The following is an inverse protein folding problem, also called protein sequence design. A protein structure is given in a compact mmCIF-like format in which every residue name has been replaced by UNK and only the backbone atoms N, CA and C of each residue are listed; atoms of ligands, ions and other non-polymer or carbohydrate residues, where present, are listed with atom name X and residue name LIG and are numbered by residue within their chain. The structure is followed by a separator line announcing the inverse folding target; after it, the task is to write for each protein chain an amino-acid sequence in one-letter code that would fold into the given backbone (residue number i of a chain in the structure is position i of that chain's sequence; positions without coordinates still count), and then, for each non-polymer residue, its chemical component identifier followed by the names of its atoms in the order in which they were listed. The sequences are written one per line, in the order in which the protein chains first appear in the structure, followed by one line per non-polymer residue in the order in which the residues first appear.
data_IF_698534695409
#
_entry.id   IF_698534695409
#
_cell.length_a   1.000
_cell.length_b   1.000
_cell.length_c   1.000
_cell.angle_alpha   90.00
_cell.angle_beta   90.00
_cell.angle_gamma   90.00
#
_symmetry.space_group_name_H-M   'P 1'
#
loop_
_entity.id
_entity.type
_entity.pdbx_description
1 polymer ?
#
# COMPACT_ATOMS: atom_id res chain seq x y z
N UNK A 1 -4.74 5.70 -4.87
CA UNK A 1 -3.46 6.04 -4.91
C UNK A 1 -2.51 4.23 -5.38
N UNK A 2 -2.33 3.93 -3.81
CA UNK A 2 -1.97 2.56 -3.85
C UNK A 2 -2.40 1.27 -5.04
N UNK A 3 -3.46 1.14 -4.73
CA UNK A 3 -4.41 -0.08 -5.94
C UNK A 3 -4.07 0.67 -6.83
N UNK A 4 -3.66 1.50 -7.73
CA UNK A 4 -3.91 2.40 -8.78
C UNK A 4 -2.36 1.52 -9.52
N UNK A 5 -1.80 2.62 -8.90
CA UNK A 5 -0.19 2.06 -8.44
C UNK A 5 -0.07 0.44 -8.65
N UNK A 6 -0.34 -0.48 -7.59
CA UNK A 6 -0.32 -1.92 -7.55
C UNK A 6 -0.85 -2.70 -9.28
N UNK A 7 -1.80 -2.31 -9.47
CA UNK A 7 -2.53 -2.56 -10.97
C UNK A 7 -1.48 -2.66 -12.15
N UNK A 8 -0.37 -1.40 -12.14
CA UNK A 8 0.38 -2.40 -13.30
C UNK A 8 1.71 -3.29 -12.82
N UNK A 9 1.33 -3.63 -11.59
CA UNK A 9 2.51 -4.86 -11.58
C UNK A 9 2.03 -6.30 -11.13
N UNK A 10 0.62 -6.70 -11.70
CA UNK A 10 -0.49 -7.69 -11.62
C UNK A 10 -0.97 -7.99 -10.25
N UNK A 11 -0.53 -7.54 -9.05
CA UNK A 11 -1.48 -7.91 -7.67
C UNK A 11 -2.86 -6.67 -7.67
N UNK A 12 -3.77 -8.58 -7.38
CA UNK A 12 -5.14 -7.61 -6.69
C UNK A 12 -4.97 -7.04 -5.61
N UNK A 13 -5.88 -6.01 -5.38
CA UNK A 13 -6.28 -5.87 -4.40
C UNK A 13 -7.53 -6.69 -4.04
N UNK A 14 -7.66 -7.52 -2.91
CA UNK A 14 -8.36 -8.56 -1.98
C UNK A 14 -9.51 -7.35 -1.11
N UNK A 15 -9.03 -6.81 -0.95
CA UNK A 15 -9.81 -6.17 0.36
C UNK A 15 -9.32 -4.57 0.35
N UNK A 16 -9.69 -3.44 0.93
CA UNK A 16 -9.90 -1.89 1.39
C UNK A 16 -10.24 -1.60 2.29
N UNK A 17 -9.87 -1.44 3.73
CA UNK A 17 -10.36 -1.04 5.07
C UNK A 17 -10.00 0.05 5.04
N UNK A 18 -11.03 1.18 5.79
CA UNK A 18 -10.56 2.93 6.38
C UNK A 18 -11.12 2.23 7.80
N UNK A 19 -10.34 2.57 8.69
CA UNK A 19 -10.44 2.16 9.94
C UNK A 19 -10.52 3.61 10.81
N UNK A 20 -10.80 4.28 11.98
CA UNK A 20 -10.38 5.20 12.80
C UNK A 20 -9.20 4.73 13.70
N UNK A 21 -9.02 5.38 14.30
CA UNK A 21 -7.38 4.99 15.45
C UNK A 21 -7.78 4.89 16.81
N UNK A 22 -8.63 3.51 16.58
CA UNK A 22 -9.15 2.74 17.63
C UNK A 22 -8.27 1.49 17.61
N UNK A 23 -7.43 1.75 18.55
CA UNK A 23 -6.57 0.65 18.44
C UNK A 23 -7.46 -0.96 18.72
N UNK A 24 -8.46 -1.28 19.23
CA UNK A 24 -9.19 -2.68 19.00
C UNK A 24 -9.64 -2.82 17.70
N UNK A 25 -9.93 -1.79 17.23
CA UNK A 25 -10.62 -1.99 15.89
C UNK A 25 -9.42 -2.59 14.94
N UNK A 26 -8.47 -1.79 14.79
CA UNK A 26 -6.85 -2.16 14.11
C UNK A 26 -6.12 -3.02 14.28
N UNK A 27 -6.39 -4.02 15.73
CA UNK A 27 -5.80 -5.05 15.84
C UNK A 27 -6.42 -6.10 15.31
N UNK A 28 -7.96 -5.48 14.94
CA UNK A 28 -9.05 -6.84 14.92
C UNK A 28 -8.50 -7.39 13.48
N UNK A 29 -8.10 -6.32 12.62
CA UNK A 29 -8.41 -5.75 11.06
C UNK A 29 -7.07 -6.49 11.04
N UNK A 30 -5.98 -6.33 11.63
CA UNK A 30 -4.44 -6.55 11.22
C UNK A 30 -4.65 -8.31 11.25
N UNK A 31 -5.55 -8.97 12.68
CA UNK A 31 -5.53 -10.02 12.50
C UNK A 31 -5.59 -10.65 11.24
N UNK A 32 -7.07 -10.08 11.16
CA UNK A 32 -7.49 -10.78 9.96
C UNK A 32 -6.93 -10.86 9.05
N UNK A 33 -6.74 -9.69 8.54
CA UNK A 33 -5.34 -9.50 6.72
C UNK A 33 -4.31 -10.60 7.42
N UNK A 34 -3.52 -10.35 8.40
CA UNK A 34 -2.82 -11.71 7.98
C UNK A 34 -2.94 -12.81 8.20
N UNK A 35 -4.20 -13.68 7.85
CA UNK A 35 -4.70 -14.84 7.79
C UNK A 35 -5.18 -15.12 6.45
N UNK A 36 -5.34 -13.64 5.81
CA UNK A 36 -6.26 -14.02 4.13
C UNK A 36 -5.16 -13.40 3.77
N UNK A 37 -4.55 -12.35 3.57
CA UNK A 37 -3.29 -11.71 2.42
C UNK A 37 -1.77 -12.06 2.47
N UNK A 38 -1.11 -12.44 1.13
CA UNK A 38 0.51 -12.22 1.29
C UNK A 38 0.93 -11.33 1.66
N UNK A 39 -0.13 -10.09 1.58
CA UNK A 39 0.47 -8.67 1.66
C UNK A 39 -0.48 -7.93 2.03
N UNK A 40 -0.03 -6.92 2.92
CA UNK A 40 -0.70 -5.76 3.59
C UNK A 40 -0.21 -4.78 4.03
N UNK A 41 -0.78 -3.69 3.49
CA UNK A 41 -0.22 -2.64 3.63
C UNK A 41 -0.98 -1.33 4.36
N UNK A 42 -0.44 -0.86 5.56
CA UNK A 42 -0.99 -0.13 6.42
C UNK A 42 -0.68 1.44 6.23
N UNK A 43 -1.22 2.14 5.93
CA UNK A 43 -0.85 3.46 5.80
C UNK A 43 -1.67 4.75 6.59
N UNK A 44 -0.52 5.11 7.28
CA UNK A 44 -1.18 6.06 8.15
C UNK A 44 -0.59 5.53 9.50
N UNK A 45 -0.73 6.74 10.90
CA UNK A 45 -0.48 6.31 12.10
C UNK A 45 1.26 6.10 12.70
N UNK A 46 2.01 6.74 11.39
CA UNK A 46 3.59 6.76 11.81
C UNK A 46 4.23 7.89 12.33
N UNK A 47 3.35 8.80 12.29
CA UNK A 47 3.74 10.18 13.19
C UNK A 47 4.18 10.71 14.65
N UNK A 48 4.50 11.25 15.13
CA UNK A 48 4.81 11.76 16.41
C UNK A 48 3.80 12.13 17.43
N UNK A 49 2.92 11.63 16.78
CA UNK A 49 1.58 12.30 18.64
C UNK A 49 0.97 10.51 18.65
N UNK A 50 0.53 11.07 19.70
CA UNK A 50 -0.42 9.46 20.58
C UNK A 50 -0.85 8.64 20.15
N UNK A 51 -1.63 9.46 19.31
CA UNK A 51 -2.86 8.41 18.53
C UNK A 51 -2.15 7.67 16.61
N UNK A 52 -0.62 8.12 16.79
CA UNK A 52 -0.31 6.92 15.90
C UNK A 52 0.38 5.52 16.45
N UNK A 53 -0.20 4.72 16.19
CA UNK A 53 -0.47 3.36 16.92
C UNK A 53 0.38 2.49 15.85
N UNK A 54 0.25 2.86 14.62
CA UNK A 54 0.96 1.71 13.55
C UNK A 54 2.10 0.64 13.90
N UNK A 55 3.40 1.10 14.51
CA UNK A 55 4.49 0.97 14.98
C UNK A 55 4.06 0.14 16.21
N UNK A 56 3.19 0.36 16.69
CA UNK A 56 3.03 -0.81 18.46
C UNK A 56 2.30 -1.72 18.25
N UNK A 57 0.97 -1.39 17.13
CA UNK A 57 0.31 -2.36 16.81
C UNK A 57 0.75 -3.40 15.67
N UNK A 58 1.73 -3.09 15.07
CA UNK A 58 2.42 -4.29 14.29
C UNK A 58 3.25 -4.91 14.98
N UNK A 59 4.22 -4.44 16.14
CA UNK A 59 4.84 -4.89 16.84
C UNK A 59 4.30 -5.95 17.86
N UNK A 60 3.06 -5.73 18.34
CA UNK A 60 2.03 -6.20 19.15
C UNK A 60 1.34 -7.85 18.40
N UNK A 61 1.14 -7.29 17.14
CA UNK A 61 0.85 -8.94 15.89
C UNK A 61 2.20 -9.85 15.87
N UNK A 62 3.23 -9.32 15.77
CA UNK A 62 4.37 -10.08 15.14
C UNK A 62 5.11 -10.56 16.59
N UNK A 63 4.14 -10.16 17.79
CA UNK A 63 4.70 -10.86 19.38
C UNK A 63 6.48 -10.57 19.38
N UNK A 64 6.54 -9.44 18.84
CA UNK A 64 7.89 -8.61 19.22
C UNK A 64 7.55 -7.71 20.07
N UNK A 65 9.21 -6.60 20.41
CA UNK A 65 9.20 -5.60 21.27
C UNK A 65 9.64 -4.23 20.04
N UNK A 66 9.06 -3.47 20.72
CA UNK A 66 9.69 -1.93 20.04
C UNK A 66 10.85 -1.68 20.06
N UNK A 67 11.53 -1.25 19.31
CA UNK A 67 13.13 -1.10 19.41
C UNK A 67 13.74 0.26 18.69
N UNK A 68 14.38 1.07 19.49
CA UNK A 68 15.12 2.11 18.44
C UNK A 68 15.80 1.42 17.31
N UNK A 69 15.20 1.10 16.08
CA UNK A 69 16.02 1.13 14.98
C UNK A 69 16.77 2.34 14.36
N UNK A 70 18.23 1.95 14.34
CA UNK A 70 19.79 2.67 14.46
C UNK A 70 19.39 3.52 12.75
N UNK A 71 18.80 2.77 11.47
CA UNK A 71 18.08 3.71 10.26
C UNK A 71 17.49 4.89 10.32
N UNK A 72 16.14 4.26 11.12
CA UNK A 72 15.27 5.40 11.32
C UNK A 72 15.28 6.28 12.60
N UNK A 73 16.60 6.34 13.53
CA UNK A 73 16.86 7.49 13.99
C UNK A 73 18.23 8.39 13.39
N UNK A 74 18.69 7.96 12.34
CA UNK A 74 19.54 8.56 11.76
C UNK A 74 18.71 9.11 10.83
N UNK A 75 17.71 8.66 10.11
CA UNK A 75 17.03 9.46 9.02
C UNK A 75 16.07 10.62 10.11
N UNK A 76 15.62 10.53 10.93
CA UNK A 76 14.81 11.31 12.00
C UNK A 76 15.78 12.73 12.08
N UNK A 77 17.29 12.49 12.46
CA UNK A 77 18.43 13.89 13.56
C UNK A 77 18.65 14.28 11.96
N UNK A 78 18.84 13.52 10.89
CA UNK A 78 19.31 13.91 9.42
C UNK A 78 17.97 15.25 9.24
N UNK A 79 16.45 14.66 9.00
CA UNK A 79 15.59 15.36 9.00
C UNK A 79 15.28 16.93 9.52
N UNK A 80 15.80 16.46 11.00
CA UNK A 80 15.31 17.38 11.94
C UNK A 80 16.65 18.68 11.81
N UNK A 81 17.91 18.29 11.44
CA UNK A 81 18.73 18.96 11.13
C UNK A 81 19.09 19.85 10.23
N UNK A 82 18.27 18.69 9.12
CA UNK A 82 17.87 19.82 7.40
C UNK A 82 17.67 21.25 8.02
N UNK A 83 16.54 21.05 8.74
CA UNK A 83 15.36 22.29 9.33
C UNK A 83 15.47 23.40 10.65
N UNK A 84 16.94 22.57 11.15
CA UNK A 84 17.95 23.29 12.63
C UNK A 84 16.85 22.97 13.50
N UNK A 85 16.74 22.05 13.44
CA UNK A 85 15.21 21.20 14.41
C UNK A 85 16.31 20.57 14.99
N UNK A 86 16.27 20.68 17.18
CA UNK A 86 16.46 19.27 17.29
C UNK A 86 15.45 18.47 17.79
N UNK A 87 16.18 16.87 17.59
CA UNK A 87 14.96 15.79 18.21
C UNK A 87 14.57 15.95 19.58
N UNK A 88 13.28 15.91 19.73
CA UNK A 88 12.31 15.85 20.69
C UNK A 88 12.05 14.62 20.91
N UNK A 89 11.08 14.25 22.01
CA UNK A 89 10.58 12.78 22.58
C UNK A 89 9.67 12.16 21.58
N UNK A 90 9.24 13.65 20.94
CA UNK A 90 7.52 13.42 19.97
C UNK A 90 8.53 12.49 18.98
N UNK A 91 9.77 13.24 18.19
CA UNK A 91 10.23 12.74 17.13
C UNK A 91 11.01 11.62 17.26
N UNK A 92 11.61 11.09 18.00
CA UNK A 92 12.14 10.28 18.94
C UNK A 92 11.40 8.60 18.74
N UNK A 93 9.85 8.98 18.94
CA UNK A 93 8.75 7.73 19.11
C UNK A 93 8.59 7.14 17.90
N UNK A 94 9.00 8.25 16.58
CA UNK A 94 8.92 7.49 14.71
C UNK A 94 9.96 6.90 14.59
N UNK A 95 11.24 6.50 15.51
CA UNK A 95 12.77 5.92 15.14
C UNK A 95 12.50 4.40 16.25
N UNK A 96 11.32 4.22 17.07
CA UNK A 96 10.83 2.77 17.27
C UNK A 96 9.99 2.02 16.87
N UNK A 97 10.93 0.67 15.99
CA UNK A 97 10.01 0.32 15.20
C UNK A 97 9.67 -1.24 15.66
N UNK A 98 9.23 -2.42 14.93
CA UNK A 98 9.27 -3.59 15.90
C UNK A 98 10.46 -4.36 15.24
N UNK A 99 11.10 -4.73 16.48
CA UNK A 99 12.43 -5.62 16.10
C UNK A 99 12.01 -6.79 15.10
N UNK A 100 13.14 -6.65 14.29
CA UNK A 100 13.30 -7.20 13.20
C UNK A 100 12.83 -6.37 12.08
N UNK A 101 12.39 -5.19 11.89
CA UNK A 101 11.88 -4.60 10.74
C UNK A 101 12.59 -4.15 9.62
N UNK A 102 12.51 -4.38 8.39
CA UNK A 102 13.29 -3.46 7.55
C UNK A 102 12.66 -2.01 7.20
N UNK A 103 13.52 -1.14 6.87
CA UNK A 103 12.98 0.29 6.88
C UNK A 103 12.28 0.08 5.64
N UNK A 104 11.67 1.34 4.86
CA UNK A 104 10.74 2.11 3.79
C UNK A 104 11.38 3.21 3.67
N UNK A 105 12.28 3.76 2.88
CA UNK A 105 12.77 5.50 2.52
C UNK A 105 11.71 6.13 2.53
N UNK A 106 11.91 7.21 3.12
CA UNK A 106 10.91 8.13 2.78
C UNK A 106 12.12 9.37 2.90
N UNK A 107 11.62 9.87 1.43
CA UNK A 107 12.66 10.97 0.89
C UNK A 107 12.01 12.43 1.44
N UNK A 108 10.67 12.30 1.75
CA UNK A 108 10.21 13.73 2.04
C UNK A 108 9.76 14.15 3.65
N UNK A 109 9.46 13.17 4.31
CA UNK A 109 8.87 12.78 5.56
C UNK A 109 9.89 12.60 6.86
N UNK A 110 9.46 12.95 8.08
CA UNK A 110 10.39 12.78 9.52
C UNK A 110 10.26 10.87 9.67
N UNK A 111 8.75 10.70 9.31
CA UNK A 111 8.62 9.03 9.49
C UNK A 111 8.80 8.06 8.14
N UNK A 112 9.92 6.95 8.65
CA UNK A 112 10.18 6.38 7.61
C UNK A 112 8.91 5.56 7.56
N UNK A 113 8.18 4.37 6.83
CA UNK A 113 7.54 3.41 6.64
C UNK A 113 8.77 2.24 7.00
N UNK A 114 7.95 0.93 7.05
CA UNK A 114 9.04 -0.07 7.25
C UNK A 114 7.58 -1.68 6.87
N UNK A 115 8.82 -2.85 6.85
CA UNK A 115 8.26 -3.97 6.34
C UNK A 115 8.69 -4.54 7.48
N UNK A 116 7.41 -5.86 7.96
CA UNK A 116 8.21 -7.21 8.92
C UNK A 116 6.83 -8.14 8.56
N UNK A 117 7.65 -9.32 8.19
CA UNK A 117 6.60 -10.51 7.97
C UNK A 117 6.27 -10.86 9.45
N UNK A 118 4.60 -11.23 9.46
CA UNK A 118 3.67 -12.02 10.73
C UNK A 118 2.87 -12.87 10.05
N UNK A 119 3.41 -13.86 10.75
CA UNK A 119 2.41 -15.28 10.59
C UNK A 119 2.58 -15.18 8.70
N UNK A 120 3.58 -15.38 8.09
CA UNK A 120 3.60 -15.39 6.44
C UNK A 120 2.96 -14.28 5.15
N UNK A 121 2.43 -13.45 6.36
CA UNK A 121 2.19 -11.73 5.82
C UNK A 121 2.82 -11.15 5.84
N UNK A 122 3.48 -10.64 4.44
CA UNK A 122 4.29 -9.51 4.54
C UNK A 122 3.58 -7.94 4.84
N UNK A 123 3.70 -7.31 6.06
CA UNK A 123 3.31 -6.21 6.38
C UNK A 123 4.16 -4.89 5.57
N UNK A 124 3.73 -4.01 5.07
CA UNK A 124 4.47 -2.91 4.41
C UNK A 124 3.54 -1.65 5.02
N UNK A 125 4.24 -0.81 6.08
CA UNK A 125 3.81 0.31 6.20
C UNK A 125 4.12 1.75 6.07
N UNK A 126 3.86 3.05 5.63
CA UNK A 126 3.97 3.47 5.16
C UNK A 126 2.71 4.71 5.51
N UNK A 127 3.40 6.13 5.81
CA UNK A 127 3.18 7.41 6.38
C UNK A 127 1.66 7.88 5.63
N UNK A 128 0.55 8.27 6.09
CA UNK A 128 -0.67 8.65 5.94
C UNK A 128 -0.45 9.64 4.90
N UNK A 129 0.52 11.27 5.11
CA UNK A 129 1.14 12.13 3.90
C UNK A 129 0.82 11.75 2.31
N UNK A 130 -0.08 12.19 1.67
CA UNK A 130 -0.69 11.55 -0.04
C UNK A 130 0.86 12.09 -0.25
N UNK A 131 1.83 13.17 0.02
CA UNK A 131 3.37 13.55 -0.98
C UNK A 131 4.16 12.34 -0.72
N UNK A 132 4.08 11.70 0.84
CA UNK A 132 5.29 11.59 1.12
C UNK A 132 5.17 9.48 0.60
N UNK A 133 3.64 9.26 0.80
CA UNK A 133 3.14 8.12 -0.11
C UNK A 133 3.69 7.52 -1.43
N UNK A 134 3.54 8.70 -2.42
CA UNK A 134 3.78 8.88 -3.41
C UNK A 134 5.26 8.71 -3.76
N UNK A 135 6.23 9.21 -2.78
CA UNK A 135 7.47 9.07 -3.47
C UNK A 135 8.03 8.15 -2.67
N UNK A 136 7.32 7.07 -1.32
CA UNK A 136 7.58 5.48 -1.41
C UNK A 136 6.94 4.30 -1.99
N UNK A 137 6.42 4.73 -3.19
CA UNK A 137 5.40 3.35 -3.99
C UNK A 137 6.20 2.67 -4.98
N UNK A 138 7.53 3.44 -5.60
CA UNK A 138 8.22 2.58 -6.31
C UNK A 138 8.92 1.44 -5.45
N UNK A 139 9.34 1.80 -4.20
CA UNK A 139 9.76 0.87 -3.14
C UNK A 139 9.06 -0.03 -2.90
N UNK A 140 7.42 0.44 -2.41
CA UNK A 140 6.74 0.01 -1.97
C UNK A 140 6.28 -1.29 -3.05
N UNK A 141 5.90 -1.07 -4.55
CA UNK A 141 5.46 -1.98 -4.98
C UNK A 141 7.04 -3.00 -5.16
N UNK A 142 8.15 -2.36 -5.66
CA UNK A 142 8.79 -3.48 -5.43
C UNK A 142 8.92 -4.78 -4.64
N UNK A 143 8.78 -4.39 -3.50
CA UNK A 143 8.73 -5.58 -1.97
C UNK A 143 7.62 -6.55 -2.42
N UNK A 144 6.26 -5.90 -2.88
CA UNK A 144 5.20 -6.52 -3.05
C UNK A 144 5.45 -7.04 -4.28
N UNK A 145 6.02 -7.21 -5.22
CA UNK A 145 6.41 -7.74 -6.60
C UNK A 145 7.44 -9.16 -6.08
N UNK A 146 8.35 -8.91 -4.81
CA UNK A 146 9.27 -9.88 -4.93
C UNK A 146 8.38 -10.46 -3.97
N UNK A 147 7.34 -10.25 -2.79
CA UNK A 147 7.16 -10.96 -2.05
C UNK A 147 5.99 -12.15 -2.51
N UNK A 148 4.84 -11.52 -3.38
CA UNK A 148 4.17 -12.21 -4.23
C UNK A 148 4.41 -12.91 -5.50
N UNK A 149 5.70 -13.03 -6.27
CA UNK A 149 5.93 -13.48 -7.31
C UNK A 149 5.31 -13.02 -8.38
N UNK A 150 5.97 -11.42 -8.34
CA UNK A 150 5.05 -11.11 -9.64
C UNK A 150 5.34 -10.84 -10.73
N UNK A 151 4.06 -11.54 -11.57
CA UNK A 151 4.13 -11.13 -13.35
C UNK A 151 3.91 -9.99 -13.84
N UNK A 152 4.05 -9.62 -15.08
CA UNK A 152 4.22 -8.61 -15.46
C UNK A 152 2.66 -8.27 -16.36
N UNK A 153 1.76 -7.38 -15.40
CA UNK A 153 0.23 -7.13 -15.73
C UNK A 153 0.17 -6.54 -16.87
N UNK A 154 -0.11 -6.60 -17.80
CA UNK A 154 -0.20 -5.98 -19.09
C UNK A 154 -1.85 -5.37 -19.16
N UNK A 155 -2.31 -3.82 -19.11
CA UNK A 155 -3.58 -3.50 -19.12
C UNK A 155 -3.59 -2.45 -20.25
N UNK A 156 -5.00 -2.41 -20.84
CA UNK A 156 -5.00 -2.00 -22.46
C UNK A 156 -6.62 -1.39 -21.78
N UNK A 157 -6.45 0.36 -22.01
CA UNK A 157 -7.38 1.03 -21.59
C UNK A 157 -7.87 1.74 -22.68
N UNK A 158 -9.17 1.67 -23.68
CA UNK A 158 -9.82 2.00 -24.97
C UNK A 158 -10.96 3.24 -24.37
N UNK A 159 -11.44 4.50 -25.06
CA UNK A 159 -12.45 5.07 -24.64
C UNK A 159 -12.71 5.27 -26.07
N UNK A 160 -14.74 4.96 -25.35
CA UNK A 160 -15.26 4.97 -26.60
C UNK A 160 -16.14 5.95 -25.97
N UNK A 161 -16.96 6.80 -27.05
CA UNK A 161 -17.76 7.61 -27.47
C UNK A 161 -18.80 7.59 -27.77
N UNK A 162 -20.33 7.91 -26.92
CA UNK A 162 -21.59 7.52 -27.56
C UNK A 162 -22.18 6.06 -27.78
N UNK A 163 -21.53 5.39 -26.83
CA UNK A 163 -22.05 3.64 -26.86
C UNK A 163 -22.23 3.48 -25.21
N UNK A 164 -22.90 2.81 -25.24
CA UNK A 164 -23.48 1.79 -23.73
C UNK A 164 -22.86 1.05 -23.38
N UNK A 165 -22.25 0.40 -22.36
CA UNK A 165 -21.80 -0.72 -21.37
C UNK A 165 -22.37 -1.80 -22.24
N UNK A 166 -23.83 -2.10 -22.39
CA UNK A 166 -24.18 -3.32 -22.81
C UNK A 166 -24.65 -3.47 -24.24
N UNK A 167 -24.21 -2.12 -25.26
CA UNK A 167 -24.10 -1.95 -26.69
C UNK A 167 -22.52 -2.45 -26.98
N UNK A 168 -21.73 -2.14 -25.68
CA UNK A 168 -19.94 -2.36 -26.03
C UNK A 168 -19.93 -4.00 -25.95
N UNK A 169 -20.43 -4.25 -24.96
CA UNK A 169 -20.24 -5.98 -24.63
C UNK A 169 -21.04 -6.80 -25.59
N UNK A 170 -22.23 -6.22 -26.08
CA UNK A 170 -22.43 -7.16 -27.28
C UNK A 170 -22.03 -7.33 -28.60
N UNK A 171 -21.29 -5.94 -28.81
CA UNK A 171 -20.24 -6.47 -30.01
C UNK A 171 -19.00 -6.83 -29.81
N UNK A 172 -18.83 -6.58 -28.44
CA UNK A 172 -17.40 -7.55 -28.12
C UNK A 172 -17.57 -8.96 -28.39
N UNK A 173 -19.00 -9.60 -27.84
CA UNK A 173 -19.23 -11.05 -27.71
C UNK A 173 -19.20 -10.77 -29.08
N UNK A 174 -19.87 -10.26 -29.99
CA UNK A 174 -20.50 -10.97 -31.13
C UNK A 174 -18.84 -10.97 -32.33
N UNK A 175 -18.14 -10.35 -32.20
CA UNK A 175 -16.88 -10.24 -33.40
C UNK A 175 -15.55 -10.68 -32.65
N UNK A 176 -15.51 -11.42 -31.29
CA UNK A 176 -14.28 -11.88 -31.10
C UNK A 176 -14.20 -13.27 -30.96
N UNK A 177 -13.16 -13.67 -31.62
CA UNK A 177 -12.99 -15.28 -30.81
C UNK A 177 -12.82 -15.12 -29.16
N UNK A 178 -13.29 -16.16 -28.89
CA UNK A 178 -13.66 -16.46 -27.06
C UNK A 178 -11.73 -15.82 -26.73
N UNK A 179 -12.39 -14.62 -25.77
CA UNK A 179 -10.69 -14.40 -25.31
C UNK A 179 -10.30 -15.22 -24.50
N UNK A 180 -8.89 -14.79 -24.33
CA UNK A 180 -8.03 -16.16 -23.57
C UNK A 180 -8.43 -16.01 -22.33
N UNK A 181 -8.25 -16.91 -21.66
CA UNK A 181 -8.85 -17.17 -20.07
C UNK A 181 -8.12 -16.30 -19.46
N UNK A 182 -6.33 -15.66 -19.14
CA UNK A 182 -5.82 -15.21 -18.81
C UNK A 182 -6.53 -13.26 -18.83
N UNK A 183 -7.44 -13.20 -20.47
CA UNK A 183 -7.31 -11.26 -20.22
C UNK A 183 -9.24 -11.22 -19.56
N UNK A 184 -9.17 -10.53 -18.71
CA UNK A 184 -9.97 -10.08 -17.97
C UNK A 184 -10.57 -8.50 -18.48
N UNK A 185 -11.89 -8.57 -19.33
CA UNK A 185 -12.91 -7.23 -19.79
C UNK A 185 -13.67 -6.36 -18.23
N UNK A 186 -13.36 -5.53 -18.34
CA UNK A 186 -14.08 -4.59 -17.84
C UNK A 186 -14.50 -3.31 -18.37
N UNK A 187 -15.25 -2.91 -17.59
CA UNK A 187 -16.06 -1.47 -17.80
C UNK A 187 -15.90 -0.52 -17.22
N UNK A 188 -16.00 1.01 -17.65
CA UNK A 188 -16.39 2.32 -16.22
C UNK A 188 -16.96 3.17 -17.77
N UNK A 189 -18.40 3.30 -16.96
CA UNK A 189 -18.84 4.36 -17.63
C UNK A 189 -18.57 5.39 -17.07
N UNK A 190 -18.81 6.92 -17.93
CA UNK A 190 -18.71 8.34 -17.55
C UNK A 190 -19.15 8.78 -19.04
N UNK A 191 -20.87 8.71 -18.39
CA UNK A 191 -21.72 9.52 -19.38
C UNK A 191 -20.88 11.42 -20.05
N UNK A 192 -20.47 11.59 -21.28
CA UNK A 192 -20.96 10.21 -22.24
C UNK A 192 -19.42 9.28 -23.24
N UNK A 193 -18.72 9.30 -21.98
CA UNK A 193 -17.79 8.19 -22.54
C UNK A 193 -17.54 6.81 -21.77
N UNK A 194 -17.07 5.98 -22.28
CA UNK A 194 -17.02 4.20 -21.71
C UNK A 194 -15.67 4.10 -21.91
N UNK A 195 -14.91 3.49 -20.85
CA UNK A 195 -13.55 3.42 -20.99
C UNK A 195 -13.89 2.07 -21.01
N UNK A 196 -13.46 1.25 -21.74
CA UNK A 196 -13.08 -0.20 -21.42
C UNK A 196 -11.56 -0.72 -21.57
N UNK A 197 -11.65 -2.02 -20.79
CA UNK A 197 -10.28 -2.10 -19.40
C UNK A 197 -9.96 -3.82 -20.09
N UNK A 198 -9.10 -4.08 -20.61
CA UNK A 198 -7.95 -5.21 -21.15
C UNK A 198 -7.33 -5.77 -19.95
N UNK A 199 -7.57 -6.48 -19.06
CA UNK A 199 -6.19 -6.71 -18.54
C UNK A 199 -5.60 -8.44 -18.50
N UNK A 200 -4.47 -8.52 -18.51
CA UNK A 200 -3.88 -9.91 -18.74
C UNK A 200 -2.29 -10.16 -17.74
#
# INVERSE_FOLDING_TARGET
MIAQSLSAYGPSVVEKVTLGDDRTRLIRALERAAGVARVLIMNGGLGPTQDDLTAELVAAAAGTELVMHPEADRHVREWCAARGIEPNEANLKQTRLPLGASIIANPRGSAVGFAIEVGGTLILTTPGVPGELRAMLPEVCERIVAAIGGGQSHRVRLQTFGIGESTAQARLDEDAEPWPKSVTLGFRAGMPQLEIKLSA
#
